data_IF_961527194282
#
_entry.id   IF_961527194282
#
_cell.length_a   1.000
_cell.length_b   1.000
_cell.length_c   1.000
_cell.angle_alpha   90.00
_cell.angle_beta   90.00
_cell.angle_gamma   90.00
#
_symmetry.space_group_name_H-M   'P 1'
#
loop_
_entity.id
_entity.type
_entity.pdbx_description
1 polymer ?
#
# COMPACT_ATOMS: atom_id res chain seq x y z
N UNK A 1 4.30 -21.64 13.37
CA UNK A 1 3.92 -21.03 14.47
C UNK A 1 2.74 -20.17 14.16
N UNK A 2 2.40 -19.40 14.97
CA UNK A 2 0.88 -19.06 15.01
C UNK A 2 0.69 -17.43 16.02
N UNK A 3 0.39 -16.18 15.00
CA UNK A 3 0.07 -15.30 15.19
C UNK A 3 -1.11 -14.41 15.82
N UNK A 4 -1.04 -13.63 16.59
CA UNK A 4 -2.08 -12.81 17.00
C UNK A 4 -1.78 -11.25 16.21
N UNK A 5 -2.17 -10.90 15.94
CA UNK A 5 -1.96 -9.12 15.35
C UNK A 5 -3.05 -8.33 15.62
N UNK A 6 -2.55 -7.79 16.83
CA UNK A 6 -3.49 -6.77 17.40
C UNK A 6 -3.58 -5.26 16.30
N UNK A 7 -2.33 -4.61 16.02
CA UNK A 7 -2.38 -3.85 15.13
C UNK A 7 -0.81 -3.90 14.36
N UNK A 8 -0.79 -2.64 13.35
CA UNK A 8 0.54 -2.71 12.72
C UNK A 8 1.98 -2.51 13.58
N UNK A 9 2.35 -3.64 14.01
CA UNK A 9 3.92 -3.41 14.88
C UNK A 9 3.26 -4.23 16.27
N UNK A 10 2.38 -4.24 16.70
CA UNK A 10 1.84 -5.10 17.74
C UNK A 10 1.66 -6.28 17.62
N UNK A 11 2.27 -7.51 17.37
CA UNK A 11 2.03 -8.66 17.24
C UNK A 11 2.22 -10.08 18.36
N UNK A 12 1.80 -10.97 18.39
CA UNK A 12 2.24 -11.98 19.55
C UNK A 12 2.70 -12.96 18.85
N UNK A 13 3.56 -13.96 19.12
CA UNK A 13 3.92 -15.19 18.22
C UNK A 13 3.43 -16.13 19.24
N UNK A 14 3.12 -17.61 18.80
CA UNK A 14 2.78 -18.55 19.62
C UNK A 14 3.19 -19.74 18.74
N UNK A 15 4.13 -20.88 19.42
CA UNK A 15 4.58 -22.15 18.90
C UNK A 15 3.43 -22.59 19.20
N UNK A 16 2.58 -23.83 17.95
CA UNK A 16 1.89 -25.00 18.25
C UNK A 16 2.68 -26.15 17.79
N UNK A 17 2.51 -27.06 18.17
CA UNK A 17 2.78 -28.28 17.87
C UNK A 17 1.57 -29.18 17.69
N UNK A 18 1.84 -30.41 16.65
CA UNK A 18 0.30 -30.90 16.26
C UNK A 18 -0.14 -31.55 17.28
N UNK A 19 0.59 -32.13 18.40
CA UNK A 19 0.04 -33.14 18.98
C UNK A 19 0.05 -32.17 20.65
N UNK A 20 -0.34 -30.95 20.26
CA UNK A 20 -0.32 -30.04 21.94
C UNK A 20 -1.42 -29.87 21.83
N UNK A 21 -2.97 -29.88 22.53
CA UNK A 21 -3.58 -28.81 22.49
C UNK A 21 -3.20 -27.59 22.77
N UNK A 22 -2.79 -27.09 23.33
CA UNK A 22 -1.99 -25.87 23.49
C UNK A 22 -1.16 -25.24 22.65
N UNK A 23 -1.59 -23.64 22.52
CA UNK A 23 -0.49 -22.95 21.93
C UNK A 23 0.63 -22.04 23.22
N UNK A 24 1.82 -22.46 23.16
CA UNK A 24 3.21 -22.00 24.05
C UNK A 24 3.42 -20.48 23.71
N UNK A 25 2.94 -19.24 24.05
CA UNK A 25 3.90 -18.08 23.76
C UNK A 25 5.14 -18.06 23.52
N UNK A 26 5.51 -17.89 22.53
CA UNK A 26 7.12 -17.03 22.54
C UNK A 26 7.68 -15.61 22.83
N UNK A 27 6.99 -14.93 22.08
CA UNK A 27 7.05 -13.56 21.69
C UNK A 27 5.73 -12.45 22.18
N UNK A 28 5.95 -10.91 22.39
CA UNK A 28 4.96 -10.27 22.17
C UNK A 28 4.14 -10.74 24.03
N UNK A 29 2.91 -9.41 23.96
CA UNK A 29 2.21 -9.31 25.39
C UNK A 29 0.84 -9.72 24.99
N UNK A 30 0.07 -11.20 24.89
CA UNK A 30 -1.34 -11.24 24.90
C UNK A 30 -2.09 -9.71 25.50
N UNK A 31 -3.23 -9.71 24.67
CA UNK A 31 -4.23 -8.55 25.52
C UNK A 31 -5.11 -8.81 26.57
N UNK A 32 -5.14 -9.95 26.96
CA UNK A 32 -5.54 -10.41 28.17
C UNK A 32 -4.77 -10.13 29.45
N UNK A 33 -3.18 -10.14 29.07
CA UNK A 33 -2.52 -9.80 29.93
C UNK A 33 -1.93 -8.36 30.34
N UNK A 34 -2.68 -7.68 29.37
CA UNK A 34 -2.61 -6.06 29.48
C UNK A 34 -3.05 -5.27 30.54
N UNK A 35 -2.52 -4.36 31.31
CA UNK A 35 -3.35 -3.53 32.06
C UNK A 35 -3.66 -2.24 31.14
N UNK A 36 -5.26 -1.75 31.63
CA UNK A 36 -5.42 -0.71 30.79
C UNK A 36 -4.45 0.86 30.86
N UNK A 37 -4.21 0.97 29.84
CA UNK A 37 -3.04 1.76 29.54
C UNK A 37 -1.63 1.34 29.30
N UNK A 38 -1.64 0.02 29.22
CA UNK A 38 -0.30 -0.51 29.36
C UNK A 38 0.45 0.12 27.75
N UNK A 39 1.27 0.71 27.34
CA UNK A 39 2.43 0.93 26.28
C UNK A 39 2.86 -0.28 26.27
N UNK A 40 2.45 -0.97 24.99
CA UNK A 40 3.46 -2.26 24.33
C UNK A 40 4.64 -1.84 23.44
N UNK A 41 6.00 -2.06 23.52
CA UNK A 41 7.00 -1.39 22.44
C UNK A 41 6.50 -2.21 21.36
N UNK A 42 5.93 -1.49 20.05
CA UNK A 42 5.78 -1.83 18.98
C UNK A 42 7.31 -2.90 17.97
N UNK A 43 6.99 -3.81 17.58
CA UNK A 43 7.78 -5.05 17.08
C UNK A 43 7.80 -5.60 16.30
N UNK A 44 6.56 -4.77 15.25
CA UNK A 44 6.49 -5.56 13.70
C UNK A 44 7.24 -6.82 13.25
N UNK A 45 6.64 -7.89 13.89
CA UNK A 45 7.07 -8.88 13.60
C UNK A 45 6.62 -9.64 11.67
N UNK A 46 7.73 -9.82 11.51
CA UNK A 46 7.21 -10.90 9.85
C UNK A 46 7.63 -11.78 9.59
N UNK A 47 7.72 -12.27 8.75
CA UNK A 47 8.39 -13.65 8.26
C UNK A 47 9.35 -14.18 8.92
N UNK A 48 9.56 -15.09 9.56
CA UNK A 48 10.44 -16.45 10.51
C UNK A 48 10.10 -17.95 9.43
N UNK A 49 11.90 -17.93 9.70
CA UNK A 49 12.36 -19.49 8.88
C UNK A 49 12.86 -20.17 10.45
N UNK A 50 12.67 -21.03 10.16
CA UNK A 50 13.30 -22.11 11.28
C UNK A 50 14.62 -22.45 10.72
N UNK A 51 15.70 -22.21 11.67
CA UNK A 51 17.08 -22.70 11.35
C UNK A 51 17.65 -24.12 12.25
N UNK A 52 17.49 -25.24 11.64
CA UNK A 52 17.44 -26.95 12.64
C UNK A 52 16.37 -26.67 13.16
N UNK A 53 16.73 -27.14 14.10
CA UNK A 53 15.42 -27.74 15.06
C UNK A 53 15.56 -26.76 16.04
N UNK A 54 16.46 -25.98 16.53
CA UNK A 54 17.24 -25.40 17.34
C UNK A 54 16.82 -23.17 17.10
N UNK A 55 16.20 -22.81 16.21
CA UNK A 55 16.18 -21.25 16.50
C UNK A 55 15.47 -20.76 15.38
N UNK A 56 14.90 -19.89 15.17
CA UNK A 56 14.13 -18.75 14.24
C UNK A 56 14.97 -17.88 14.12
N UNK A 57 15.18 -17.43 12.53
CA UNK A 57 15.98 -16.39 11.76
C UNK A 57 14.19 -15.72 11.56
N UNK A 58 14.18 -14.43 11.72
CA UNK A 58 12.65 -13.65 11.35
C UNK A 58 13.33 -12.21 11.16
N UNK A 59 12.44 -11.25 10.42
CA UNK A 59 12.43 -10.17 10.01
C UNK A 59 11.95 -9.79 11.09
N UNK A 60 12.49 -7.90 11.58
CA UNK A 60 11.10 -7.45 12.61
C UNK A 60 11.16 -6.26 12.96
N UNK A 61 10.81 -5.16 13.31
CA UNK A 61 11.71 -3.61 13.34
C UNK A 61 11.78 -3.49 14.84
N UNK A 62 12.16 -4.63 15.68
CA UNK A 62 12.74 -4.67 16.95
C UNK A 62 14.01 -3.67 17.54
N UNK A 63 15.04 -3.69 16.51
CA UNK A 63 16.44 -3.47 16.89
C UNK A 63 16.03 -2.43 15.31
N UNK A 64 15.64 -2.47 14.47
CA UNK A 64 15.78 -1.24 13.03
C UNK A 64 14.80 -1.17 12.71
N UNK A 65 14.19 0.33 12.66
CA UNK A 65 12.88 0.90 11.87
C UNK A 65 12.27 0.77 10.84
N UNK A 66 13.49 0.20 9.92
CA UNK A 66 13.48 -0.26 8.73
C UNK A 66 13.35 -1.65 8.24
N UNK A 67 13.31 -2.88 9.62
CA UNK A 67 12.75 -3.80 9.57
C UNK A 67 14.19 -3.92 9.64
N UNK A 68 14.64 -5.24 10.07
CA UNK A 68 16.31 -6.08 10.02
C UNK A 68 16.07 -7.60 10.33
N UNK A 69 16.78 -8.58 10.30
CA UNK A 69 17.00 -9.80 10.77
C UNK A 69 16.94 -9.70 12.25
N UNK A 70 16.17 -10.82 13.04
CA UNK A 70 16.47 -11.49 14.32
C UNK A 70 16.54 -12.45 14.38
N UNK A 71 17.39 -13.33 15.35
CA UNK A 71 16.98 -14.51 15.69
C UNK A 71 17.21 -14.70 16.97
N UNK A 72 16.25 -16.04 17.59
CA UNK A 72 16.29 -16.90 19.11
C UNK A 72 16.11 -17.83 18.69
N UNK A 73 16.78 -18.77 20.11
CA UNK A 73 16.87 -20.51 20.20
C UNK A 73 15.80 -20.27 20.73
N UNK A 74 15.01 -21.68 20.00
CA UNK A 74 13.87 -21.99 20.64
C UNK A 74 14.00 -22.29 22.47
N UNK A 75 15.00 -22.76 22.90
CA UNK A 75 15.41 -22.53 24.32
C UNK A 75 15.25 -21.89 25.15
N UNK A 76 15.49 -20.81 24.44
CA UNK A 76 16.29 -19.05 25.06
C UNK A 76 15.44 -18.22 23.90
N UNK A 77 13.70 -18.27 24.28
CA UNK A 77 13.30 -17.88 23.19
C UNK A 77 12.92 -15.62 23.58
N UNK A 78 13.54 -15.54 25.13
CA UNK A 78 13.25 -14.42 25.10
C UNK A 78 14.93 -13.42 25.30
N UNK A 79 15.89 -14.23 24.60
CA UNK A 79 17.34 -13.76 24.21
C UNK A 79 16.93 -13.86 22.94
N UNK A 80 17.00 -12.41 22.25
CA UNK A 80 16.82 -11.76 21.37
C UNK A 80 18.18 -10.93 20.79
N UNK A 81 18.32 -11.79 19.17
CA UNK A 81 19.79 -11.34 18.67
C UNK A 81 19.48 -10.41 17.82
N UNK A 82 20.03 -9.62 17.63
CA UNK A 82 20.21 -8.66 16.36
C UNK A 82 21.25 -9.44 15.26
N UNK A 83 20.37 -9.81 14.01
CA UNK A 83 21.71 -9.99 13.05
C UNK A 83 21.94 -9.49 11.61
N UNK A 84 23.20 -9.15 11.53
CA UNK A 84 24.01 -8.12 10.60
C UNK A 84 24.05 -8.77 9.20
N UNK A 85 23.09 -7.69 8.83
CA UNK A 85 23.00 -8.25 6.83
C UNK A 85 24.31 -7.08 6.21
N UNK A 86 24.83 -8.16 5.63
CA UNK A 86 26.33 -7.72 4.63
C UNK A 86 26.03 -8.18 3.03
N UNK A 87 26.02 -7.46 2.60
CA UNK A 87 26.64 -7.30 0.47
C UNK A 87 25.41 -6.52 -0.22
N UNK A 88 24.58 -6.03 0.57
CA UNK A 88 23.44 -4.53 0.44
C UNK A 88 23.79 -4.00 -0.31
N UNK A 89 23.57 -3.86 -1.84
CA UNK A 89 23.85 -2.54 -3.03
C UNK A 89 22.82 -2.09 -3.49
N UNK A 90 21.67 -1.98 -2.89
CA UNK A 90 20.65 -0.86 -3.42
C UNK A 90 20.72 0.33 -2.41
N UNK A 91 19.81 1.44 -3.19
CA UNK A 91 20.22 2.68 -2.22
C UNK A 91 18.82 3.39 -2.95
N UNK A 92 18.32 4.39 -1.50
CA UNK A 92 16.63 4.67 -1.77
C UNK A 92 16.11 4.31 -0.27
N UNK A 93 15.30 4.82 0.10
CA UNK A 93 14.16 4.46 0.62
C UNK A 93 13.54 3.31 0.82
N UNK A 94 13.49 2.51 1.70
CA UNK A 94 12.73 1.05 2.07
C UNK A 94 12.89 0.38 3.44
N UNK A 95 12.53 -0.82 3.00
CA UNK A 95 12.43 -1.58 4.42
C UNK A 95 12.72 -3.12 4.19
N UNK A 96 13.44 -3.86 5.13
CA UNK A 96 13.19 -5.41 4.65
C UNK A 96 12.06 -5.93 4.39
N UNK A 97 11.16 -6.22 3.79
CA UNK A 97 9.82 -7.00 3.64
C UNK A 97 9.67 -8.44 4.02
N UNK A 98 10.65 -9.21 3.54
CA UNK A 98 10.98 -10.46 3.70
C UNK A 98 11.63 -11.53 3.82
N UNK A 99 11.71 -12.45 4.29
CA UNK A 99 12.82 -13.67 4.23
C UNK A 99 11.74 -14.77 4.08
N UNK A 100 13.07 -15.71 3.36
CA UNK A 100 12.08 -17.32 2.93
C UNK A 100 13.65 -17.79 2.56
N UNK A 101 12.98 -19.38 2.69
CA UNK A 101 13.85 -20.09 2.71
C UNK A 101 14.15 -20.88 1.19
N UNK A 102 15.13 -20.52 0.23
CA UNK A 102 15.12 -20.96 -1.11
C UNK A 102 15.94 -22.20 -1.16
N UNK A 103 16.58 -23.06 -1.34
CA UNK A 103 17.31 -24.23 -1.02
C UNK A 103 17.91 -24.54 0.23
N UNK A 104 18.34 -25.95 0.47
CA UNK A 104 18.83 -26.50 1.90
C UNK A 104 20.10 -25.50 2.23
N UNK A 105 20.07 -25.05 3.60
CA UNK A 105 20.96 -23.84 4.33
C UNK A 105 20.96 -22.53 3.86
N UNK A 106 20.17 -22.20 2.97
CA UNK A 106 20.00 -20.46 1.91
C UNK A 106 19.07 -20.11 1.98
N UNK A 107 18.78 -18.87 2.00
CA UNK A 107 17.69 -17.75 2.46
C UNK A 107 17.87 -16.51 0.99
N UNK A 108 16.79 -16.03 0.84
CA UNK A 108 16.51 -15.07 0.35
C UNK A 108 15.54 -14.11 1.13
N UNK A 109 16.61 -12.51 1.07
CA UNK A 109 16.02 -11.45 1.57
C UNK A 109 15.17 -10.44 0.67
N UNK A 110 14.04 -10.24 1.27
CA UNK A 110 13.14 -9.45 0.04
C UNK A 110 13.11 -8.00 0.55
N UNK A 111 13.35 -6.75 -0.28
CA UNK A 111 13.20 -5.38 0.14
C UNK A 111 12.37 -4.78 -0.73
N UNK A 112 11.88 -3.83 -0.37
CA UNK A 112 10.95 -2.83 -0.92
C UNK A 112 12.06 -1.42 -0.52
N UNK A 113 12.25 -0.95 -1.91
CA UNK A 113 12.57 0.18 -2.23
C UNK A 113 12.31 0.78 -2.89
N UNK A 114 11.72 2.42 -2.36
CA UNK A 114 11.02 3.52 -3.26
C UNK A 114 9.85 2.67 -3.84
N UNK A 115 9.24 1.82 -3.59
CA UNK A 115 8.49 0.95 -4.20
C UNK A 115 9.19 -0.66 -5.06
N UNK A 116 10.15 -0.09 -4.95
CA UNK A 116 10.65 -1.27 -6.12
C UNK A 116 11.06 -2.35 -5.17
N UNK A 117 11.33 -3.69 -5.74
CA UNK A 117 11.37 -4.71 -5.25
C UNK A 117 12.98 -5.22 -5.64
N UNK A 118 13.84 -5.13 -4.47
CA UNK A 118 15.23 -5.61 -4.39
C UNK A 118 15.16 -7.07 -3.62
N UNK A 119 16.22 -8.46 -4.58
CA UNK A 119 15.89 -9.68 -3.82
C UNK A 119 17.22 -10.20 -3.53
N UNK A 120 17.61 -10.43 -2.96
CA UNK A 120 19.62 -11.00 -2.75
C UNK A 120 18.86 -12.37 -2.05
N UNK A 121 19.99 -13.19 -2.52
CA UNK A 121 20.11 -14.61 -2.29
C UNK A 121 21.55 -14.26 -0.70
N UNK A 122 21.11 -15.54 0.32
CA UNK A 122 22.50 -15.77 1.29
C UNK A 122 22.41 -16.35 1.94
N UNK A 123 23.24 -16.63 2.93
CA UNK A 123 23.14 -17.78 3.84
C UNK A 123 23.22 -17.37 5.67
N UNK A 124 22.64 -17.73 6.39
CA UNK A 124 22.87 -17.37 7.72
C UNK A 124 23.85 -17.66 8.53
N UNK A 125 24.73 -17.26 9.11
CA UNK A 125 25.73 -17.72 9.83
C UNK A 125 25.03 -17.59 11.30
N UNK A 126 24.60 -18.51 11.87
CA UNK A 126 23.78 -18.52 13.57
C UNK A 126 25.12 -18.33 14.22
N UNK A 127 26.53 -18.71 14.25
CA UNK A 127 27.67 -18.39 15.58
C UNK A 127 27.81 -16.82 15.34
N UNK A 128 27.93 -16.12 14.39
CA UNK A 128 28.31 -14.98 14.17
C UNK A 128 27.36 -13.91 14.19
N UNK A 129 26.16 -14.49 13.91
CA UNK A 129 24.98 -13.67 13.66
C UNK A 129 25.34 -12.47 12.83
N UNK A 130 25.38 -13.68 11.19
CA UNK A 130 26.08 -12.38 10.23
C UNK A 130 24.66 -13.23 9.29
N UNK A 131 23.56 -12.21 8.27
CA UNK A 131 23.49 -12.54 7.08
C UNK A 131 24.35 -12.06 6.03
N UNK A 132 25.18 -13.11 5.14
CA UNK A 132 26.01 -13.02 3.94
C UNK A 132 24.95 -12.81 2.46
N UNK A 133 24.92 -11.88 1.64
CA UNK A 133 24.39 -11.83 0.43
C UNK A 133 25.77 -12.34 -0.05
N UNK A 134 25.26 -13.34 -1.22
CA UNK A 134 26.25 -13.31 -2.14
C UNK A 134 25.70 -13.39 -3.55
N UNK A 135 24.42 -12.65 -3.75
CA UNK A 135 23.50 -12.64 -5.27
C UNK A 135 22.83 -12.05 -5.35
N UNK A 136 22.35 -11.30 -6.12
CA UNK A 136 21.26 -10.80 -6.08
C UNK A 136 20.07 -11.18 -7.68
N UNK A 137 19.18 -11.46 -6.69
CA UNK A 137 18.37 -11.78 -7.82
C UNK A 137 17.40 -10.67 -8.86
N UNK A 138 16.88 -9.97 -7.33
CA UNK A 138 15.54 -9.34 -8.57
C UNK A 138 16.82 -7.68 -8.31
N UNK A 139 16.13 -6.81 -8.79
CA UNK A 139 16.59 -5.29 -8.53
C UNK A 139 17.66 -4.62 -9.83
N UNK A 140 18.31 -5.79 -10.58
CA UNK A 140 18.74 -5.24 -11.46
C UNK A 140 18.81 -5.74 -13.08
N UNK A 141 19.10 -5.18 -14.55
CA UNK A 141 18.73 -6.09 -16.00
C UNK A 141 17.15 -5.79 -16.17
N UNK A 142 17.09 -6.88 -16.44
CA UNK A 142 15.66 -6.99 -16.71
C UNK A 142 14.70 -6.96 -16.02
N UNK A 143 15.17 -7.44 -14.46
CA UNK A 143 14.12 -7.76 -13.17
C UNK A 143 14.40 -6.33 -12.43
N UNK A 144 14.59 -5.30 -12.81
CA UNK A 144 15.29 -3.57 -12.54
C UNK A 144 13.15 -3.19 -12.65
N UNK A 145 13.50 -2.19 -11.74
CA UNK A 145 12.49 -1.10 -11.96
C UNK A 145 10.86 -1.15 -11.44
N UNK A 146 10.89 -2.60 -11.19
CA UNK A 146 9.63 -3.52 -10.75
C UNK A 146 9.49 -3.95 -9.57
N UNK A 147 8.32 -4.94 -9.75
CA UNK A 147 7.56 -5.44 -8.34
C UNK A 147 7.62 -6.87 -8.58
N UNK A 148 8.49 -7.78 -7.71
CA UNK A 148 8.47 -9.13 -7.59
C UNK A 148 6.94 -9.57 -7.01
N UNK A 149 6.03 -10.03 -7.36
CA UNK A 149 4.84 -10.46 -7.55
C UNK A 149 4.88 -11.96 -6.53
N UNK A 150 5.90 -13.01 -6.91
CA UNK A 150 5.64 -14.36 -6.19
C UNK A 150 7.37 -14.83 -6.38
N UNK A 151 7.80 -15.57 -5.95
CA UNK A 151 8.98 -16.53 -5.91
C UNK A 151 8.72 -18.09 -5.30
N UNK A 152 9.31 -18.90 -6.00
CA UNK A 152 8.98 -20.20 -5.49
C UNK A 152 10.57 -20.98 -6.13
N UNK A 153 10.67 -22.00 -5.41
CA UNK A 153 11.98 -22.83 -5.71
C UNK A 153 11.98 -24.26 -5.83
N UNK A 154 12.39 -24.66 -6.47
CA UNK A 154 12.64 -26.41 -6.08
C UNK A 154 13.81 -26.39 -5.26
N UNK A 155 13.32 -27.38 -4.48
CA UNK A 155 14.60 -27.51 -3.46
C UNK A 155 15.44 -28.62 -3.79
N UNK A 156 15.22 -29.68 -5.17
CA UNK A 156 16.19 -30.22 -5.50
C UNK A 156 17.30 -29.71 -6.55
N UNK A 157 16.18 -29.23 -7.36
CA UNK A 157 17.41 -28.30 -8.46
C UNK A 157 18.19 -27.29 -8.20
N UNK A 158 17.27 -26.46 -7.00
CA UNK A 158 17.78 -24.91 -6.80
C UNK A 158 17.28 -24.01 -7.72
N UNK A 159 16.30 -24.54 -9.23
CA UNK A 159 15.98 -23.62 -9.70
C UNK A 159 14.82 -22.73 -9.32
N UNK A 160 14.58 -21.59 -9.60
CA UNK A 160 13.72 -20.77 -9.16
C UNK A 160 12.59 -19.87 -10.34
N UNK A 161 10.58 -20.44 -10.47
CA UNK A 161 10.26 -19.49 -11.00
C UNK A 161 9.56 -18.53 -10.19
N UNK A 162 9.37 -17.59 -10.61
CA UNK A 162 9.35 -16.14 -9.80
C UNK A 162 8.13 -15.39 -11.22
N UNK A 163 7.09 -14.53 -11.02
CA UNK A 163 6.40 -13.33 -10.88
C UNK A 163 7.01 -11.94 -11.27
N UNK A 164 6.93 -11.55 -12.07
CA UNK A 164 7.49 -10.14 -12.12
C UNK A 164 6.76 -9.01 -13.06
N UNK A 165 6.16 -7.85 -12.47
CA UNK A 165 5.64 -6.88 -13.71
C UNK A 165 6.42 -5.56 -13.07
N UNK A 166 6.09 -4.48 -14.09
CA UNK A 166 6.21 -3.19 -13.99
C UNK A 166 5.28 -2.37 -14.23
N UNK A 167 5.56 -0.92 -14.33
CA UNK A 167 4.26 -0.15 -14.59
C UNK A 167 3.87 -0.08 -16.14
N UNK A 168 4.86 -0.51 -16.68
CA UNK A 168 4.33 -0.05 -18.43
C UNK A 168 4.43 -2.06 -18.99
N UNK A 169 4.54 -3.14 -17.88
CA UNK A 169 4.73 -4.15 -18.33
C UNK A 169 3.51 -5.51 -17.34
N UNK A 170 2.56 -5.81 -18.08
CA UNK A 170 1.94 -6.98 -17.18
C UNK A 170 3.00 -7.75 -16.58
N UNK A 171 2.34 -8.83 -15.82
CA UNK A 171 3.26 -9.92 -14.84
C UNK A 171 3.61 -10.85 -15.92
N UNK A 172 5.07 -11.02 -16.14
CA UNK A 172 5.91 -12.21 -16.63
C UNK A 172 6.57 -13.27 -16.05
N UNK A 173 6.36 -14.12 -16.17
CA UNK A 173 6.92 -15.34 -15.05
C UNK A 173 8.68 -15.44 -16.44
N UNK A 174 9.27 -15.42 -15.17
CA UNK A 174 10.77 -16.04 -15.50
C UNK A 174 11.05 -17.82 -14.42
N UNK A 175 12.12 -17.83 -15.22
CA UNK A 175 13.25 -19.02 -14.50
C UNK A 175 14.63 -18.65 -14.38
N UNK A 176 14.69 -18.49 -13.46
CA UNK A 176 16.22 -18.93 -13.09
C UNK A 176 16.90 -20.05 -12.39
N UNK A 177 17.54 -20.60 -13.35
CA UNK A 177 18.27 -21.71 -12.77
C UNK A 177 19.30 -22.12 -12.18
N UNK A 178 19.83 -23.50 -11.76
CA UNK A 178 20.75 -23.34 -10.53
C UNK A 178 22.08 -22.12 -10.65
N UNK A 179 22.27 -21.91 -11.99
CA UNK A 179 23.63 -21.16 -12.18
C UNK A 179 23.79 -19.26 -11.97
N UNK A 180 21.88 -18.93 -11.83
CA UNK A 180 21.64 -17.82 -12.02
C UNK A 180 21.47 -17.09 -13.55
N UNK A 181 21.06 -17.94 -14.82
CA UNK A 181 20.89 -17.88 -15.90
C UNK A 181 18.87 -17.87 -16.30
N UNK A 182 19.06 -16.06 -16.15
CA UNK A 182 17.53 -15.83 -16.10
C UNK A 182 17.17 -16.20 -17.42
N UNK A 183 15.62 -16.91 -17.27
CA UNK A 183 14.92 -16.80 -18.81
C UNK A 183 13.57 -16.57 -18.70
N UNK A 184 12.90 -15.67 -19.36
CA UNK A 184 11.68 -15.15 -19.53
C UNK A 184 10.74 -15.96 -20.15
N UNK A 185 9.57 -16.65 -19.65
CA UNK A 185 8.69 -17.56 -19.94
C UNK A 185 7.50 -16.96 -21.03
N UNK A 186 7.11 -16.25 -20.75
CA UNK A 186 5.83 -15.04 -21.17
C UNK A 186 6.17 -14.08 -21.82
N UNK A 187 5.51 -13.60 -22.87
CA UNK A 187 5.38 -11.77 -23.42
C UNK A 187 4.32 -11.35 -23.61
N UNK A 188 3.58 -11.39 -22.15
CA UNK A 188 2.18 -10.62 -21.94
C UNK A 188 2.52 -9.43 -21.86
N UNK A 189 1.13 -8.79 -22.81
CA UNK A 189 1.02 -6.80 -23.15
C UNK A 189 -0.06 -6.93 -23.45
N UNK A 190 -0.61 -5.39 -23.31
CA UNK A 190 -1.93 -5.06 -23.34
C UNK A 190 -1.92 -4.92 -24.92
N UNK A 191 -2.82 -5.45 -25.16
CA UNK A 191 -3.59 -5.61 -26.75
C UNK A 191 -4.15 -4.55 -27.12
N UNK A 192 -3.60 -4.08 -28.68
CA UNK A 192 -3.52 -2.97 -29.09
C UNK A 192 -2.89 -1.69 -28.83
N UNK A 193 -2.12 -1.75 -27.12
CA UNK A 193 -1.36 -0.68 -27.49
C UNK A 193 0.09 -1.15 -27.02
N UNK A 194 0.83 0.16 -27.76
CA UNK A 194 2.64 -0.51 -27.64
C UNK A 194 3.09 0.09 -26.61
N UNK A 195 3.68 -0.47 -25.60
CA UNK A 195 4.47 -0.41 -24.69
C UNK A 195 5.01 1.11 -24.58
N UNK A 196 5.42 1.59 -25.67
CA UNK A 196 6.07 2.99 -25.56
C UNK A 196 4.85 4.21 -25.10
N UNK A 197 3.62 3.67 -25.40
CA UNK A 197 2.99 4.63 -25.61
C UNK A 197 2.21 4.56 -23.69
N UNK A 198 2.75 3.68 -22.45
CA UNK A 198 2.77 3.33 -21.72
C UNK A 198 3.68 4.65 -20.48
N UNK A 199 2.77 4.80 -19.63
CA UNK A 199 3.68 5.46 -18.31
C UNK A 199 4.53 4.99 -17.80
N UNK A 200 6.05 5.04 -17.78
CA UNK A 200 7.03 4.22 -16.66
C UNK A 200 6.86 4.46 -15.26
N UNK A 201 6.73 5.99 -14.87
CA UNK A 201 6.41 6.75 -14.01
C UNK A 201 7.58 6.94 -13.19
N UNK A 202 7.34 8.95 -12.74
CA UNK A 202 9.15 9.35 -12.75
C UNK A 202 8.89 9.49 -10.92
N UNK A 203 10.15 8.69 -10.58
CA UNK A 203 10.29 9.75 -9.11
C UNK A 203 10.22 10.53 -8.83
N UNK A 204 9.09 10.99 -7.86
CA UNK A 204 9.18 12.81 -7.52
C UNK A 204 8.48 12.74 -5.90
N UNK A 205 9.65 12.37 -5.32
CA UNK A 205 9.86 12.24 -4.09
C UNK A 205 9.69 13.85 -3.53
N UNK A 206 9.15 14.36 -2.19
CA UNK A 206 9.14 16.02 -1.64
C UNK A 206 9.22 15.65 -0.52
N UNK A 207 9.53 17.14 0.16
CA UNK A 207 9.39 17.10 1.57
C UNK A 207 7.99 18.00 2.37
N UNK A 208 7.59 17.11 3.33
CA UNK A 208 6.12 17.47 3.77
C UNK A 208 6.03 18.88 4.57
N UNK A 209 5.12 19.13 5.24
CA UNK A 209 4.85 20.70 5.61
C UNK A 209 5.90 20.44 7.41
N UNK A 210 6.56 19.45 7.82
CA UNK A 210 6.91 18.88 9.06
C UNK A 210 8.42 18.32 8.69
N UNK A 211 9.06 18.46 7.48
CA UNK A 211 10.02 18.06 7.09
C UNK A 211 10.13 16.33 6.87
N UNK A 212 8.97 16.16 6.99
CA UNK A 212 8.71 14.49 6.38
C UNK A 212 9.51 13.97 4.56
N UNK A 213 10.76 13.40 4.44
CA UNK A 213 10.28 12.80 3.49
C UNK A 213 8.93 12.20 2.62
N UNK A 214 8.50 12.17 2.01
CA UNK A 214 7.38 11.64 0.72
C UNK A 214 7.65 10.67 -0.41
N UNK A 215 7.74 9.72 -0.25
CA UNK A 215 7.83 9.01 -1.30
C UNK A 215 6.09 9.22 -2.78
N UNK A 216 6.58 9.95 -3.77
CA UNK A 216 5.57 9.68 -5.27
C UNK A 216 6.11 9.27 -6.11
N UNK A 217 5.09 9.18 -7.12
CA UNK A 217 5.37 8.84 -8.35
C UNK A 217 4.47 10.16 -9.33
N UNK A 218 5.08 10.40 -10.18
CA UNK A 218 4.19 11.45 -11.53
C UNK A 218 4.32 10.32 -12.94
N UNK A 219 3.41 10.11 -13.32
CA UNK A 219 2.82 9.61 -14.55
C UNK A 219 2.62 10.24 -15.45
N UNK A 220 3.17 10.47 -16.40
CA UNK A 220 2.91 11.58 -17.30
C UNK A 220 2.29 10.70 -18.77
N UNK A 221 1.56 11.30 -19.73
CA UNK A 221 1.33 11.13 -21.11
C UNK A 221 2.34 11.02 -22.18
N UNK A 222 2.66 10.17 -22.49
CA UNK A 222 3.59 9.69 -24.12
C UNK A 222 3.59 10.85 -24.89
N UNK A 223 4.78 11.46 -25.40
CA UNK A 223 4.42 12.35 -26.14
C UNK A 223 4.23 12.34 -27.48
N UNK A 224 4.02 11.04 -27.87
CA UNK A 224 3.35 10.50 -29.00
C UNK A 224 1.81 10.95 -29.12
N UNK A 225 1.38 10.15 -28.25
CA UNK A 225 -0.26 10.92 -27.76
C UNK A 225 -0.96 11.79 -28.35
N UNK A 226 -0.15 13.09 -28.45
CA UNK A 226 -0.11 14.20 -29.16
C UNK A 226 -1.05 15.46 -27.67
N UNK A 227 -1.12 15.26 -26.81
CA UNK A 227 -1.55 16.07 -25.33
C UNK A 227 -0.40 16.90 -25.36
N UNK A 228 -0.55 18.14 -25.17
CA UNK A 228 -0.11 19.30 -24.82
C UNK A 228 -0.20 20.00 -23.49
N UNK A 229 1.14 20.11 -23.12
CA UNK A 229 1.21 20.62 -21.51
C UNK A 229 0.69 22.25 -22.04
N UNK A 230 0.24 22.58 -20.43
CA UNK A 230 0.32 21.83 -18.95
C UNK A 230 -0.93 21.09 -19.10
N UNK A 231 -0.51 19.86 -18.44
CA UNK A 231 -1.68 18.43 -18.58
C UNK A 231 -2.60 18.64 -17.05
N UNK A 232 -3.72 18.60 -16.79
CA UNK A 232 -4.46 18.15 -15.71
C UNK A 232 -3.97 17.54 -14.90
N UNK A 233 -3.82 17.17 -13.47
CA UNK A 233 -3.42 16.49 -12.65
C UNK A 233 -4.67 15.11 -12.03
N UNK A 234 -4.49 14.02 -12.03
CA UNK A 234 -5.61 13.50 -11.35
C UNK A 234 -4.53 12.74 -9.96
N UNK A 235 -4.53 13.21 -8.83
CA UNK A 235 -4.36 12.75 -7.80
C UNK A 235 -4.45 11.03 -7.43
N UNK A 236 -4.15 10.25 -6.98
CA UNK A 236 -4.54 9.10 -7.11
C UNK A 236 -4.24 8.65 -5.67
N UNK A 237 -5.40 8.07 -4.62
CA UNK A 237 -4.44 7.80 -3.36
C UNK A 237 -5.05 6.43 -3.28
N UNK A 238 -3.68 5.96 -2.42
CA UNK A 238 -4.47 4.24 -2.32
C UNK A 238 -4.76 4.25 -0.93
N UNK A 239 -5.40 2.65 -0.94
CA UNK A 239 -6.14 2.05 0.22
C UNK A 239 -5.30 1.54 1.39
N UNK A 240 -5.99 1.51 2.37
CA UNK A 240 -4.76 1.02 3.67
C UNK A 240 -5.41 1.70 5.00
N UNK A 241 -4.52 2.86 5.42
CA UNK A 241 -3.56 3.39 4.85
C UNK A 241 -1.99 2.84 5.20
N UNK A 242 -2.31 1.46 5.61
CA UNK A 242 -0.66 0.81 5.89
C UNK A 242 -0.93 -0.04 4.50
N UNK A 243 -0.68 0.38 3.44
CA UNK A 243 -0.20 -0.52 2.27
C UNK A 243 0.66 0.64 1.14
N UNK A 244 1.08 0.63 -0.03
CA UNK A 244 1.44 1.28 -1.06
C UNK A 244 1.04 1.20 -2.13
N UNK A 245 1.06 2.04 -3.35
CA UNK A 245 1.32 2.19 -4.67
C UNK A 245 2.42 1.91 -4.81
N UNK A 246 2.99 1.15 -5.75
CA UNK A 246 4.15 0.57 -6.48
C UNK A 246 3.79 0.76 -8.20
N UNK A 247 5.37 0.56 -8.47
CA UNK A 247 5.50 0.32 -10.29
C UNK A 247 5.24 -0.75 -10.54
N UNK A 248 4.05 -1.95 -10.28
CA UNK A 248 3.82 -3.00 -10.55
C UNK A 248 2.48 -2.78 -11.30
N UNK A 249 2.26 -3.75 -12.74
CA UNK A 249 0.98 -3.82 -13.22
C UNK A 249 -0.26 -4.62 -12.65
N UNK A 250 -0.43 -4.43 -11.37
CA UNK A 250 -1.62 -5.19 -10.69
C UNK A 250 -2.67 -4.40 -10.63
N UNK A 251 -3.67 -5.62 -10.77
CA UNK A 251 -5.21 -5.74 -11.12
C UNK A 251 -5.78 -4.47 -11.10
N UNK A 252 -6.03 -3.87 -10.44
CA UNK A 252 -6.76 -1.97 -10.22
C UNK A 252 -6.00 -1.25 -10.79
N UNK A 253 -5.39 -0.52 -10.13
CA UNK A 253 -4.36 0.41 -9.65
C UNK A 253 -4.09 1.25 -11.10
N UNK A 254 -2.69 0.36 -11.80
CA UNK A 254 -2.01 0.52 -12.51
C UNK A 254 -2.26 0.72 -13.75
N UNK A 255 -3.34 -0.24 -14.28
CA UNK A 255 -4.39 -0.09 -14.93
C UNK A 255 -4.94 1.25 -15.71
N UNK A 256 -5.63 1.24 -14.47
CA UNK A 256 -6.46 2.68 -14.39
C UNK A 256 -5.44 4.23 -14.91
N UNK A 257 -4.55 4.44 -14.01
CA UNK A 257 -3.35 4.97 -14.01
C UNK A 257 -2.62 4.84 -15.60
N UNK A 258 -2.82 4.21 -16.28
CA UNK A 258 -2.16 3.19 -17.71
C UNK A 258 -3.20 4.53 -18.74
N UNK A 259 -4.57 4.22 -17.91
CA UNK A 259 -5.61 4.52 -19.22
C UNK A 259 -5.72 5.87 -18.56
N UNK A 260 -5.85 6.50 -17.85
CA UNK A 260 -5.23 8.49 -17.46
C UNK A 260 -4.40 9.05 -18.35
N UNK A 261 -3.16 7.96 -18.31
CA UNK A 261 -2.17 8.67 -18.92
C UNK A 261 -2.51 8.71 -20.58
N UNK A 262 -3.15 8.12 -21.20
CA UNK A 262 -3.08 7.54 -22.56
C UNK A 262 -4.50 7.86 -22.93
N UNK A 263 -5.17 8.66 -22.30
CA UNK A 263 -6.27 9.87 -22.21
C UNK A 263 -5.65 11.15 -21.95
N UNK A 264 -4.58 11.83 -21.64
CA UNK A 264 -3.90 13.29 -21.66
C UNK A 264 -3.36 13.55 -20.06
N UNK A 265 -4.31 12.65 -18.99
CA UNK A 265 -4.01 13.04 -17.67
C UNK A 265 -2.54 13.03 -17.37
N UNK A 266 -1.81 14.04 -16.40
CA UNK A 266 -0.41 13.43 -15.77
C UNK A 266 -1.48 12.53 -14.27
N UNK A 267 -0.66 12.05 -13.82
CA UNK A 267 -1.00 10.91 -12.51
C UNK A 267 -0.19 10.82 -11.82
N UNK A 268 -0.91 11.58 -10.52
CA UNK A 268 0.45 11.64 -9.09
C UNK A 268 -0.37 10.81 -8.13
N UNK A 269 0.61 10.00 -7.81
CA UNK A 269 0.55 8.67 -7.30
C UNK A 269 1.47 8.97 -5.61
N UNK A 270 0.84 9.45 -4.59
CA UNK A 270 1.60 9.58 -3.61
C UNK A 270 1.46 8.24 -2.15
N UNK A 271 2.99 8.23 -1.82
CA UNK A 271 2.60 7.10 -0.44
C UNK A 271 3.32 7.67 0.96
N UNK A 272 2.03 8.55 1.32
CA UNK A 272 2.34 9.52 2.35
C UNK A 272 2.55 8.74 3.61
N UNK A 273 3.02 9.54 4.76
CA UNK A 273 2.70 8.92 6.28
C UNK A 273 1.66 7.71 6.20
N UNK A 274 1.67 7.13 7.06
CA UNK A 274 0.49 6.07 7.04
C UNK A 274 1.02 4.49 6.34
N UNK A 275 1.80 4.74 5.18
CA UNK A 275 2.01 4.02 4.20
C UNK A 275 3.08 3.31 4.48
N UNK A 276 2.95 2.01 3.93
CA UNK A 276 3.80 0.88 4.46
C UNK A 276 5.23 0.75 3.61
N UNK A 277 6.63 0.65 3.61
CA UNK A 277 7.86 0.30 2.44
C UNK A 277 8.53 1.05 2.65
N UNK A 278 8.23 1.83 4.33
CA UNK A 278 9.23 3.23 4.82
C UNK A 278 9.47 3.12 6.00
N UNK A 279 9.41 2.14 6.85
CA UNK A 279 9.89 1.79 8.34
C UNK A 279 8.53 1.90 9.29
N UNK A 280 8.97 0.87 10.12
CA UNK A 280 7.30 0.68 11.43
C UNK A 280 6.46 2.24 11.85
N UNK A 281 7.80 2.94 12.02
CA UNK A 281 7.30 4.06 12.82
C UNK A 281 6.81 5.18 11.72
N UNK A 282 7.06 5.48 10.31
CA UNK A 282 6.20 6.21 8.86
C UNK A 282 5.23 5.36 8.86
N UNK A 283 4.59 4.34 8.96
CA UNK A 283 3.56 3.33 9.01
C UNK A 283 2.70 3.90 10.09
N UNK A 284 3.06 3.73 11.02
CA UNK A 284 2.23 4.17 12.50
C UNK A 284 2.04 5.36 12.63
N UNK A 285 2.46 6.43 11.88
CA UNK A 285 1.83 7.91 11.87
C UNK A 285 0.86 8.12 11.43
N UNK A 286 -0.19 7.39 11.26
CA UNK A 286 -1.37 7.69 11.29
C UNK A 286 -2.41 6.85 12.19
N UNK A 287 -1.56 6.33 13.43
CA UNK A 287 -2.69 5.50 14.74
C UNK A 287 -3.07 7.22 15.27
N UNK A 288 -3.86 7.15 15.40
CA UNK A 288 -5.03 8.35 16.34
C UNK A 288 -5.06 9.86 15.32
N UNK A 289 -4.42 9.63 13.92
CA UNK A 289 -4.26 10.72 13.01
C UNK A 289 -5.18 10.67 11.70
N UNK A 290 -6.08 9.51 11.43
CA UNK A 290 -6.55 9.74 10.00
C UNK A 290 -7.05 10.93 9.45
N UNK A 291 -6.55 11.38 8.62
CA UNK A 291 -7.44 12.83 8.20
C UNK A 291 -6.44 14.09 8.95
N UNK A 292 -5.35 13.53 9.16
CA UNK A 292 -4.85 14.80 9.75
C UNK A 292 -3.63 15.54 9.72
N UNK A 293 -2.95 14.71 9.45
CA UNK A 293 -1.06 15.16 9.09
C UNK A 293 -1.08 14.37 7.87
N UNK A 294 -1.27 13.34 7.58
CA UNK A 294 -1.44 12.57 6.06
C UNK A 294 -2.40 13.58 5.34
N UNK A 295 -3.35 13.96 5.67
CA UNK A 295 -4.05 15.16 4.90
C UNK A 295 -2.99 15.65 4.18
N UNK A 296 -2.37 16.72 5.27
CA UNK A 296 -1.83 17.59 5.20
C UNK A 296 -0.17 17.52 3.75
N UNK A 297 -0.14 15.36 4.42
CA UNK A 297 0.87 15.88 2.98
C UNK A 297 0.52 16.07 1.50
N UNK A 298 -0.46 15.55 1.25
CA UNK A 298 -1.30 15.50 0.16
C UNK A 298 -1.35 17.35 -0.07
N UNK A 299 -1.48 18.37 0.74
CA UNK A 299 -1.75 19.87 0.46
C UNK A 299 -0.20 19.91 0.40
N UNK A 300 1.04 19.54 0.64
CA UNK A 300 2.62 20.25 0.81
C UNK A 300 2.95 19.66 -0.35
N UNK A 301 2.41 18.79 -1.35
CA UNK A 301 2.83 18.31 -3.13
C UNK A 301 2.85 19.29 -3.90
N UNK A 302 1.51 20.31 -3.48
CA UNK A 302 0.78 21.84 -4.20
C UNK A 302 2.38 22.56 -4.62
N UNK A 303 3.22 22.82 -3.47
CA UNK A 303 4.07 23.61 -3.78
C UNK A 303 5.59 23.07 -4.64
N UNK A 304 5.26 21.80 -4.88
CA UNK A 304 6.29 20.82 -5.63
C UNK A 304 5.45 21.19 -7.36
N UNK A 305 4.57 20.40 -7.19
CA UNK A 305 3.78 20.39 -8.90
C UNK A 305 3.53 21.44 -9.41
N UNK A 306 3.33 22.87 -8.41
CA UNK A 306 3.07 24.04 -9.31
C UNK A 306 4.45 24.66 -9.76
N UNK A 307 5.54 23.94 -9.57
CA UNK A 307 6.99 24.53 -10.22
C UNK A 307 6.98 23.42 -11.86
N UNK A 308 6.60 22.55 -11.69
CA UNK A 308 6.73 22.10 -12.75
C UNK A 308 5.44 21.93 -14.19
N UNK A 309 6.31 22.69 -14.74
CA UNK A 309 5.50 23.37 -16.05
C UNK A 309 4.61 22.62 -17.00
N UNK A 310 4.85 21.17 -16.88
CA UNK A 310 3.91 20.13 -17.49
C UNK A 310 2.65 20.18 -16.88
N UNK A 311 2.53 20.61 -15.76
CA UNK A 311 1.08 19.82 -14.86
C UNK A 311 0.47 21.35 -14.48
N UNK A 312 -0.90 21.34 -15.01
CA UNK A 312 -2.34 22.12 -14.75
C UNK A 312 -2.54 21.69 -13.49
N UNK A 313 -1.65 22.46 -12.40
CA UNK A 313 -2.79 22.78 -11.00
C UNK A 313 -3.84 23.77 -10.72
N UNK A 314 -4.35 23.90 -11.65
CA UNK A 314 -5.94 24.82 -11.74
C UNK A 314 -6.68 23.80 -12.32
N UNK A 315 -6.48 22.63 -12.83
CA UNK A 315 -7.61 21.47 -13.81
C UNK A 315 -6.78 20.36 -12.72
N UNK A 316 -7.17 20.52 -10.91
CA UNK A 316 -6.91 19.61 -10.40
C UNK A 316 -7.88 18.33 -9.75
N UNK A 317 -7.92 16.99 -10.10
CA UNK A 317 -8.75 16.00 -9.78
C UNK A 317 -8.09 15.49 -8.38
N UNK A 318 -8.77 14.99 -8.01
CA UNK A 318 -8.67 13.99 -6.65
C UNK A 318 -9.57 12.51 -6.42
N UNK A 319 -8.95 11.42 -6.31
CA UNK A 319 -9.51 10.02 -6.24
C UNK A 319 -8.59 9.15 -5.75
N UNK A 320 -9.29 7.45 -5.15
CA UNK A 320 -8.74 7.22 -3.98
C UNK A 320 -9.57 6.37 -3.70
N UNK A 321 -9.31 4.98 -3.24
CA UNK A 321 -10.11 3.77 -2.89
C UNK A 321 -10.28 3.22 -1.39
N UNK A 322 -11.43 2.88 -0.50
CA UNK A 322 -11.10 2.58 0.83
C UNK A 322 -10.70 3.90 1.58
N UNK A 323 -9.32 3.38 2.55
CA UNK A 323 -8.68 4.74 2.85
C UNK A 323 -8.79 6.00 1.63
N UNK A 324 -8.05 5.74 0.80
CA UNK A 324 -7.94 6.27 0.12
C UNK A 324 -9.38 7.26 -0.70
N UNK A 325 -10.54 6.60 -0.86
CA UNK A 325 -11.55 6.79 -0.45
C UNK A 325 -12.08 8.13 0.80
N UNK A 326 -12.04 7.91 1.69
CA UNK A 326 -12.11 8.33 2.82
C UNK A 326 -11.05 9.79 2.71
N UNK A 327 -9.57 9.62 2.42
CA UNK A 327 -8.90 10.47 1.95
C UNK A 327 -9.46 11.98 1.10
N UNK A 328 -10.06 10.92 0.06
CA UNK A 328 -10.71 11.86 -1.35
C UNK A 328 -12.21 12.70 -0.80
N UNK A 329 -12.55 12.33 0.49
CA UNK A 329 -13.65 13.00 0.89
C UNK A 329 -13.20 13.85 1.74
N UNK A 330 -12.31 13.51 2.95
CA UNK A 330 -11.63 14.41 3.53
C UNK A 330 -11.03 15.85 2.77
N UNK A 331 -10.31 15.79 1.97
CA UNK A 331 -9.57 16.55 1.15
C UNK A 331 -10.79 17.52 0.28
N UNK A 332 -11.34 17.25 -0.04
CA UNK A 332 -12.68 17.43 -1.14
C UNK A 332 -13.62 18.62 -0.16
N UNK A 333 -14.14 17.97 1.35
CA UNK A 333 -14.58 18.91 1.97
C UNK A 333 -13.54 19.87 2.51
N UNK A 334 -12.56 19.35 3.23
CA UNK A 334 -11.53 20.12 3.85
C UNK A 334 -10.70 21.76 2.91
N UNK A 335 -10.49 21.40 1.82
CA UNK A 335 -9.72 21.88 1.06
C UNK A 335 -10.13 22.15 -0.57
N UNK A 336 -12.04 22.75 -0.28
CA UNK A 336 -12.54 22.62 -1.65
C UNK A 336 -12.37 23.17 -3.06
N UNK A 337 -11.22 24.47 -2.65
CA UNK A 337 -10.80 25.40 -3.41
C UNK A 337 -9.31 25.29 -4.13
N UNK A 338 -8.66 23.60 -3.79
CA UNK A 338 -8.01 22.97 -4.79
C UNK A 338 -8.63 21.85 -5.98
N UNK A 339 -9.51 21.26 -5.71
CA UNK A 339 -10.09 20.41 -6.58
C UNK A 339 -11.61 20.59 -7.25
N UNK A 340 -11.47 20.43 -9.03
CA UNK A 340 -12.12 20.45 -9.68
C UNK A 340 -13.61 18.95 -9.87
N UNK A 341 -12.67 18.34 -9.50
CA UNK A 341 -13.63 16.78 -9.78
C UNK A 341 -12.57 16.26 -8.57
N UNK A 342 -14.10 15.36 -8.02
CA UNK A 342 -13.48 14.13 -6.61
C UNK A 342 -14.06 12.90 -7.12
N UNK A 343 -13.62 11.67 -6.74
CA UNK A 343 -14.29 10.31 -7.17
C UNK A 343 -13.69 9.52 -5.96
N UNK A 344 -14.75 9.25 -5.20
CA UNK A 344 -14.59 8.50 -3.94
C UNK A 344 -15.04 7.11 -4.59
N UNK A 345 -13.95 5.91 -4.11
CA UNK A 345 -14.59 4.60 -4.63
C UNK A 345 -14.37 3.91 -3.15
N UNK A 346 -15.17 3.29 -2.15
CA UNK A 346 -15.80 2.79 -1.02
C UNK A 346 -15.22 3.44 0.02
N UNK A 347 -15.07 4.87 -0.01
CA UNK A 347 -14.40 5.63 1.20
C UNK A 347 -15.47 5.19 2.31
N UNK A 348 -15.39 5.31 3.50
CA UNK A 348 -15.78 5.42 4.85
C UNK A 348 -15.86 6.84 4.73
N UNK A 349 -17.38 7.26 5.21
CA UNK A 349 -18.07 8.30 5.37
C UNK A 349 -18.11 9.20 6.91
N UNK A 350 -18.31 8.23 7.79
CA UNK A 350 -18.65 8.33 9.31
C UNK A 350 -17.76 7.51 9.55
N UNK A 351 -16.88 8.33 10.50
CA UNK A 351 -16.42 7.01 11.51
C UNK A 351 -16.62 6.15 12.46
N UNK A 352 -17.85 6.67 12.92
CA UNK A 352 -18.56 6.10 13.87
C UNK A 352 -19.46 4.95 13.03
N UNK A 353 -20.41 5.34 12.07
CA UNK A 353 -21.26 4.46 11.57
C UNK A 353 -20.06 3.13 10.76
N UNK A 354 -19.31 3.52 10.39
CA UNK A 354 -17.91 3.13 9.82
C UNK A 354 -17.64 1.78 10.57
N UNK A 355 -17.32 2.06 11.63
CA UNK A 355 -16.47 1.40 13.13
C UNK A 355 -17.83 0.38 13.79
N UNK A 356 -19.52 1.00 13.59
CA UNK A 356 -20.06 0.25 14.07
C UNK A 356 -20.67 -0.85 13.01
N UNK A 357 -20.05 -0.59 11.49
CA UNK A 357 -20.81 -1.70 10.77
C UNK A 357 -19.83 -2.76 10.05
N UNK A 358 -18.54 -2.14 10.03
CA UNK A 358 -17.18 -2.86 10.24
C UNK A 358 -17.50 -4.61 10.88
N UNK A 359 -16.49 -5.91 10.71
CA UNK A 359 -16.71 -7.24 10.64
C UNK A 359 -16.15 -6.70 12.07
N UNK A 360 -16.72 -7.87 13.03
CA UNK A 360 -16.43 -7.70 14.56
C UNK A 360 -15.33 -8.00 14.91
N UNK A 361 -14.51 -8.86 14.39
CA UNK A 361 -13.05 -9.14 14.38
C UNK A 361 -12.02 -8.15 14.17
N UNK A 362 -12.58 -6.86 13.51
CA UNK A 362 -11.79 -5.55 13.04
C UNK A 362 -12.08 -4.31 13.93
N UNK A 363 -12.90 -4.57 14.80
CA UNK A 363 -12.97 -3.52 15.87
C UNK A 363 -11.79 -3.43 17.02
N UNK A 364 -11.08 -4.27 17.21
CA UNK A 364 -10.04 -4.15 18.45
C UNK A 364 -9.11 -3.42 17.68
N UNK A 365 -8.81 -3.54 16.35
CA UNK A 365 -7.67 -3.22 15.51
C UNK A 365 -8.18 -1.88 15.31
N UNK A 366 -9.34 -1.29 15.01
CA UNK A 366 -9.50 0.63 14.92
C UNK A 366 -9.71 1.06 15.64
N UNK A 367 -10.24 0.37 16.89
CA UNK A 367 -10.33 1.03 18.29
C UNK A 367 -8.61 1.23 18.67
N UNK A 368 -8.23 0.58 18.50
CA UNK A 368 -6.16 0.76 18.76
C UNK A 368 -5.55 1.44 17.74
N UNK A 369 -6.28 1.54 16.36
CA UNK A 369 -5.71 2.27 15.58
C UNK A 369 -6.02 3.94 15.18
N UNK A 370 -7.44 3.41 15.42
CA UNK A 370 -8.06 4.65 14.48
C UNK A 370 -8.58 5.39 15.46
N UNK A 371 -9.46 5.30 16.53
CA UNK A 371 -10.32 5.98 18.02
C UNK A 371 -10.90 5.20 18.45
N UNK A 372 -11.65 5.15 19.42
CA UNK A 372 -12.43 4.69 20.04
C UNK A 372 -13.97 5.04 20.01
N UNK A 373 -14.69 4.71 19.76
CA UNK A 373 -16.20 5.38 19.31
C UNK A 373 -16.89 6.36 21.23
N UNK A 374 -16.49 5.27 21.81
CA UNK A 374 -16.92 5.99 22.77
C UNK A 374 -15.86 6.93 23.67
N UNK A 375 -14.76 6.88 23.68
CA UNK A 375 -13.63 7.80 24.42
C UNK A 375 -13.67 8.52 23.87
N UNK A 376 -13.33 8.60 22.15
CA UNK A 376 -12.54 9.34 21.30
C UNK A 376 -13.66 10.18 20.71
N UNK A 377 -15.02 10.60 20.77
CA UNK A 377 -16.19 11.29 20.41
C UNK A 377 -15.19 12.79 19.73
N UNK A 378 -15.25 13.90 20.57
CA UNK A 378 -14.89 14.58 19.61
C UNK A 378 -13.61 14.88 18.41
N UNK A 379 -12.69 13.89 18.55
CA UNK A 379 -11.73 13.28 17.28
C UNK A 379 -12.56 12.64 16.64
N UNK A 380 -13.19 11.66 16.54
CA UNK A 380 -13.37 10.75 15.35
C UNK A 380 -14.49 11.78 14.67
N UNK A 381 -15.35 12.74 15.43
CA UNK A 381 -16.53 13.58 13.99
C UNK A 381 -15.66 14.64 14.07
N UNK A 382 -14.55 15.11 14.22
CA UNK A 382 -13.97 16.22 13.70
C UNK A 382 -13.16 15.95 12.39
N UNK A 383 -12.75 14.24 12.49
CA UNK A 383 -11.87 13.18 11.43
C UNK A 383 -13.07 12.95 10.09
N UNK A 384 -14.07 13.03 10.87
CA UNK A 384 -15.13 12.39 9.81
C UNK A 384 -15.61 13.33 8.52
N UNK A 385 -15.29 12.83 7.29
CA UNK A 385 -15.87 13.65 6.18
C UNK A 385 -17.61 13.82 6.14
N UNK A 386 -17.99 12.97 6.76
CA UNK A 386 -19.40 13.97 7.09
C UNK A 386 -19.60 15.33 7.82
N UNK A 387 -18.32 15.51 8.28
CA UNK A 387 -18.35 16.93 9.12
C UNK A 387 -18.01 17.72 8.45
N UNK A 388 -17.30 17.67 7.20
CA UNK A 388 -16.54 18.47 6.17
C UNK A 388 -17.49 18.98 5.23
N UNK A 389 -18.12 17.64 4.37
CA UNK A 389 -18.59 17.39 2.92
C UNK A 389 -19.63 18.74 2.87
N UNK A 390 -20.32 18.84 3.42
CA UNK A 390 -21.00 20.88 3.31
C UNK A 390 -20.35 21.40 2.96
N UNK A 391 -19.18 21.54 3.05
CA UNK A 391 -18.06 22.52 2.01
C UNK A 391 -17.55 22.08 0.92
N UNK A 392 -18.06 20.79 0.25
CA UNK A 392 -17.76 20.12 -1.22
C UNK A 392 -18.15 21.20 -2.00
N UNK A 393 -17.00 21.73 -3.15
CA UNK A 393 -16.94 23.01 -4.34
C UNK A 393 -16.70 22.36 -5.87
N UNK A 394 -16.76 20.75 -5.47
CA UNK A 394 -16.57 20.46 -7.12
C UNK A 394 -17.89 18.99 -7.11
N UNK A 395 -17.68 18.66 -8.54
CA UNK A 395 -18.97 17.63 -8.99
C UNK A 395 -17.65 16.37 -8.25
N UNK A 396 -18.65 15.32 -7.29
CA UNK A 396 -18.68 13.83 -6.76
C UNK A 396 -19.07 12.57 -7.81
N UNK A 397 -18.09 11.66 -8.12
CA UNK A 397 -18.35 10.46 -8.53
C UNK A 397 -18.67 9.57 -7.33
N UNK A 398 -19.50 8.79 -6.67
CA UNK A 398 -19.17 8.07 -6.13
C UNK A 398 -19.48 6.46 -6.14
N UNK A 399 -18.09 5.28 -6.14
CA UNK A 399 -18.39 4.12 -6.39
C UNK A 399 -18.46 3.40 -5.26
N UNK A 400 -19.30 2.25 -5.66
CA UNK A 400 -19.88 1.01 -4.95
C UNK A 400 -19.95 0.06 -4.96
N UNK A 401 -19.22 -0.92 -4.53
CA UNK A 401 -20.26 -2.37 -4.74
C UNK A 401 -21.11 -3.16 -3.71
N UNK A 402 -22.11 -3.48 -3.97
CA UNK A 402 -23.58 -3.74 -3.18
C UNK A 402 -22.94 -4.71 -2.12
N UNK A 403 -22.28 -5.67 -2.19
CA UNK A 403 -22.10 -6.61 -1.34
C UNK A 403 -20.39 -6.52 -0.40
N UNK A 404 -20.19 -5.21 -0.75
CA UNK A 404 -19.29 -4.84 0.02
C UNK A 404 -19.09 -4.94 1.70
N UNK A 405 -18.01 -6.25 1.94
CA UNK A 405 -18.28 -6.59 3.71
C UNK A 405 -17.28 -5.21 4.87
N UNK A 406 -16.54 -4.55 4.10
CA UNK A 406 -15.44 -3.44 4.85
C UNK A 406 -16.19 -2.34 5.13
N UNK A 407 -16.71 -1.66 3.87
CA UNK A 407 -17.48 -0.29 3.80
C UNK A 407 -18.79 -0.71 3.35
N UNK A 408 -19.40 -1.05 4.77
CA UNK A 408 -20.90 -1.32 3.47
C UNK A 408 -21.67 -0.12 2.99
N UNK A 409 -22.22 -0.24 1.76
CA UNK A 409 -23.05 0.42 0.72
C UNK A 409 -23.77 1.52 1.68
N UNK A 410 -24.09 1.37 2.62
CA UNK A 410 -25.06 2.64 2.98
C UNK A 410 -23.73 3.12 3.52
N UNK A 411 -22.63 3.44 3.53
CA UNK A 411 -21.45 4.59 3.77
C UNK A 411 -21.48 5.82 3.05
N UNK A 412 -21.56 4.72 1.26
CA UNK A 412 -21.68 6.05 0.27
C UNK A 412 -22.93 6.20 0.24
N UNK A 413 -24.20 5.41 0.41
CA UNK A 413 -25.77 5.98 0.45
C UNK A 413 -25.75 7.37 1.11
N UNK A 414 -25.40 7.06 2.73
CA UNK A 414 -24.98 8.83 3.35
C UNK A 414 -24.77 9.48 2.53
N UNK A 415 -23.33 9.43 2.11
CA UNK A 415 -22.51 11.06 1.54
C UNK A 415 -23.60 11.08 0.30
N UNK A 416 -24.16 10.39 -0.92
CA UNK A 416 -24.86 10.88 -1.78
C UNK A 416 -25.99 11.69 -1.68
N UNK A 417 -26.86 10.92 -0.31
CA UNK A 417 -28.42 11.60 0.35
C UNK A 417 -27.79 13.22 1.05
N UNK A 418 -26.63 12.83 1.08
CA UNK A 418 -26.28 13.97 2.28
C UNK A 418 -26.33 15.33 1.42
N UNK A 419 -25.29 15.04 0.00
CA UNK A 419 -24.94 16.24 -0.75
C UNK A 419 -26.41 16.13 -1.65
N UNK A 420 -26.91 15.35 -2.19
CA UNK A 420 -28.01 15.50 -3.08
C UNK A 420 -28.89 16.73 -2.06
N UNK A 421 -28.94 16.52 -0.99
CA UNK A 421 -30.02 17.27 0.09
C UNK A 421 -29.37 18.64 -0.12
N UNK A 422 -28.10 18.70 -0.09
CA UNK A 422 -27.71 20.29 -0.38
C UNK A 422 -27.32 20.73 -1.56
N UNK A 423 -28.16 20.36 -2.71
CA UNK A 423 -27.91 20.88 -4.35
C UNK A 423 -26.84 20.40 -4.60
N UNK A 424 -25.73 19.84 -4.54
CA UNK A 424 -24.60 19.36 -4.73
C UNK A 424 -24.29 18.38 -5.81
N UNK A 425 -23.70 18.07 -6.70
CA UNK A 425 -23.57 18.02 -7.70
C UNK A 425 -22.90 16.36 -7.58
N UNK A 426 -23.17 15.38 -7.69
CA UNK A 426 -23.42 13.43 -7.44
C UNK A 426 -23.77 12.88 -8.28
N UNK A 427 -22.98 12.37 -9.40
CA UNK A 427 -22.66 10.95 -9.29
C UNK A 427 -23.20 9.54 -8.59
N UNK A 428 -23.58 8.88 -8.50
CA UNK A 428 -23.25 7.56 -8.06
C UNK A 428 -23.64 6.37 -8.79
N UNK A 429 -23.00 5.37 -8.34
CA UNK A 429 -22.82 4.15 -9.43
C UNK A 429 -22.50 2.74 -8.55
N UNK A 430 -23.50 1.77 -8.28
CA UNK A 430 -23.57 1.28 -7.50
C UNK A 430 -23.13 -0.87 -8.34
N UNK A 431 -22.10 -1.08 -8.38
CA UNK A 431 -21.96 -2.65 -8.88
C UNK A 431 -23.10 -3.79 -8.11
N UNK A 432 -23.88 -4.04 -8.50
CA UNK A 432 -24.54 -5.21 -7.54
C UNK A 432 -24.02 -6.78 -6.89
N UNK A 433 -22.98 -6.96 -8.43
CA UNK A 433 -22.50 -7.87 -7.53
C UNK A 433 -20.72 -8.11 -7.44
N UNK A 434 -20.59 -6.99 -7.07
CA UNK A 434 -18.92 -6.76 -6.39
C UNK A 434 -18.76 -6.33 -5.19
N UNK A 435 -17.76 -5.92 -4.83
CA UNK A 435 -17.67 -6.08 -2.97
C UNK A 435 -16.79 -5.11 -2.94
N UNK A 436 -16.07 -4.79 -2.16
CA UNK A 436 -14.60 -3.77 -1.77
C UNK A 436 -13.51 -3.93 -2.84
N UNK A 437 -14.52 -4.04 -4.11
CA UNK A 437 -13.74 -3.35 -5.09
C UNK A 437 -14.40 -4.25 -6.46
N UNK A 438 -13.90 -3.88 -7.93
CA UNK A 438 -14.42 -4.05 -8.85
C UNK A 438 -13.58 -5.13 -9.41
N UNK A 439 -13.82 -6.21 -9.55
CA UNK A 439 -13.02 -7.22 -10.19
C UNK A 439 -13.55 -8.44 -11.49
N UNK A 440 -15.15 -8.30 -11.46
CA UNK A 440 -15.83 -8.64 -12.84
C UNK A 440 -15.00 -7.62 -14.01
N UNK A 441 -14.48 -8.47 -15.16
CA UNK A 441 -14.47 -7.51 -16.06
C UNK A 441 -14.93 -6.35 -16.80
N UNK A 442 -16.32 -7.41 -17.00
CA UNK A 442 -17.25 -6.02 -17.79
C UNK A 442 -17.53 -4.83 -16.55
N UNK A 443 -17.48 -5.14 -15.34
CA UNK A 443 -17.98 -4.02 -14.30
C UNK A 443 -16.28 -3.21 -14.02
N UNK A 444 -15.32 -3.61 -14.07
CA UNK A 444 -14.01 -2.88 -14.65
C UNK A 444 -14.11 -1.85 -15.54
N UNK A 445 -14.74 -2.73 -17.06
CA UNK A 445 -14.04 -1.69 -18.43
C UNK A 445 -15.20 -0.20 -17.99
N UNK A 446 -16.59 -0.97 -17.74
CA UNK A 446 -17.36 -0.07 -17.14
C UNK A 446 -17.20 1.33 -16.07
N UNK A 447 -16.41 0.62 -15.09
CA UNK A 447 -15.93 1.52 -14.08
C UNK A 447 -14.73 2.63 -14.50
N UNK A 448 -13.33 1.66 -15.19
CA UNK A 448 -12.95 2.76 -15.66
C UNK A 448 -13.67 3.71 -16.54
N UNK A 449 -14.34 3.25 -18.01
CA UNK A 449 -14.92 4.27 -18.86
C UNK A 449 -15.11 5.17 -17.90
N UNK A 450 -16.03 5.30 -17.12
CA UNK A 450 -17.06 6.05 -16.30
C UNK A 450 -16.30 7.00 -15.60
N UNK A 451 -15.12 6.74 -14.79
CA UNK A 451 -14.19 7.18 -14.30
C UNK A 451 -13.43 8.26 -15.20
N UNK A 452 -13.03 8.12 -15.87
CA UNK A 452 -12.61 8.77 -16.95
C UNK A 452 -13.34 9.80 -17.90
N UNK A 453 -13.85 9.65 -18.14
CA UNK A 453 -15.15 10.38 -18.98
C UNK A 453 -15.95 11.49 -18.04
N UNK A 454 -15.90 11.39 -16.44
CA UNK A 454 -16.22 12.11 -15.36
C UNK A 454 -14.85 12.81 -15.29
N UNK A 455 -13.97 12.17 -15.52
CA UNK A 455 -12.63 13.56 -15.21
C UNK A 455 -12.22 14.10 -16.55
N UNK A 456 -12.76 13.59 -17.83
CA UNK A 456 -12.49 14.60 -18.97
C UNK A 456 -13.45 15.50 -19.07
N UNK A 457 -15.21 15.07 -18.49
CA UNK A 457 -15.67 16.31 -18.19
C UNK A 457 -15.71 17.48 -17.71
N UNK A 458 -14.80 17.39 -16.63
CA UNK A 458 -14.40 18.39 -15.09
C UNK A 458 -13.25 18.86 -15.70
N UNK A 459 -11.91 18.09 -16.42
CA UNK A 459 -10.72 18.48 -16.24
C UNK A 459 -10.31 19.01 -17.76
N UNK A 460 -10.93 18.21 -18.59
CA UNK A 460 -10.80 18.94 -20.16
C UNK A 460 -9.41 18.46 -20.29
N UNK A 461 -8.57 17.49 -20.86
CA UNK A 461 -7.26 17.21 -21.09
C UNK A 461 -6.82 17.44 -22.05
#
# INVERSE_FOLDING_TARGET
>A
MLADQYTFGDVVWYLWRKDESERRLLFGLPLDQRTEGQVVQPNGLGNAELIGDEGVLFVSALFNDHYGLTYFRLDAPDQLYEVAIQGTVHRGAGELVGLKASTSGRHILLYNIDGVSWVYGGSFDRYNLIFRIDRILVGQGELSDGVLESIAFDQTTGTAALSFSQATSPSQLYVLDAEDNLSRQTNERILGIPQHLLAHGEDYPYTSHDGLRISSRLYLPAAELGFDAPRPVIFYIHGGPQSQERPDFTWFSMPLIQFFTLNGFAVWVPNVRGSSGYGLSYMKRVDHDWGGLDRLDHIAAFDLLRKDKRLDMGRVGVMGRSYGGFMTLTLAGRHPELWKAACDMFGPYNLFTFMERIPEAWKTYFYMAVGHPEKDKEFLTERSPSTHLHRLACPLLVIQGANDPRVVERESRDVVEQLRAQGKEVEYIVYQDEGHDVIKYPNKVDCYTRITEFFKQHLRP
#
